data_IF_375834657928
#
_entry.id   IF_375834657928
#
_cell.length_a   1.000
_cell.length_b   1.000
_cell.length_c   1.000
_cell.angle_alpha   90.00
_cell.angle_beta   90.00
_cell.angle_gamma   90.00
#
_symmetry.space_group_name_H-M   'P 1'
#
loop_
_entity.id
_entity.type
_entity.pdbx_description
1 polymer ?
#
# COMPACT_ATOMS: atom_id res chain seq x y z
N UNK A 1 -11.17 -13.47 -17.84
CA UNK A 1 -10.85 -12.89 -16.96
C UNK A 1 -9.91 -11.39 -16.69
N UNK A 2 -10.63 -10.95 -16.31
CA UNK A 2 -9.71 -9.34 -15.21
C UNK A 2 -9.52 -9.74 -13.83
N UNK A 3 -8.30 -9.45 -13.71
CA UNK A 3 -7.93 -9.56 -12.01
C UNK A 3 -7.40 -8.15 -12.02
N UNK A 4 -8.00 -7.40 -10.77
CA UNK A 4 -7.60 -6.01 -10.20
C UNK A 4 -7.23 -6.80 -8.99
N UNK A 5 -5.87 -5.55 -8.62
CA UNK A 5 -5.06 -5.73 -7.25
C UNK A 5 -5.64 -4.38 -6.38
N UNK A 6 -6.09 -4.67 -5.34
CA UNK A 6 -6.42 -3.88 -4.37
C UNK A 6 -5.01 -3.82 -3.53
N UNK A 7 -4.52 -2.67 -2.36
CA UNK A 7 -3.72 -2.87 -1.51
C UNK A 7 -4.34 -1.94 -0.15
N UNK A 8 -3.97 -2.85 0.83
CA UNK A 8 -4.43 -1.94 2.34
C UNK A 8 -3.06 -1.93 3.29
N UNK A 9 -2.99 -0.60 3.78
CA UNK A 9 -2.24 -0.21 4.41
C UNK A 9 -2.26 0.20 5.95
N UNK A 10 -1.63 0.52 6.32
CA UNK A 10 -2.40 1.20 8.41
C UNK A 10 -1.22 0.97 8.95
N UNK A 11 -1.36 1.35 10.01
CA UNK A 11 -0.01 1.71 11.21
C UNK A 11 -0.08 0.52 12.43
N UNK A 12 -0.82 -0.49 12.66
CA UNK A 12 -1.09 -1.64 12.85
C UNK A 12 -1.04 -2.65 12.37
N UNK A 13 -0.86 -4.07 12.54
CA UNK A 13 -0.50 -5.35 11.73
C UNK A 13 -1.85 -5.72 11.46
N UNK A 14 -2.52 -5.99 11.08
CA UNK A 14 -3.86 -6.96 10.74
C UNK A 14 -4.91 -5.04 10.92
N UNK A 15 -4.98 -4.33 11.17
CA UNK A 15 -5.58 -3.10 11.09
C UNK A 15 -4.90 -2.12 10.14
N UNK A 16 -5.94 -2.19 8.92
CA UNK A 16 -5.66 -1.15 7.87
C UNK A 16 -6.57 -0.27 7.36
N UNK A 17 -6.66 0.61 7.05
CA UNK A 17 -7.05 1.85 6.45
C UNK A 17 -7.73 1.34 4.99
N UNK A 18 -8.88 2.46 4.60
CA UNK A 18 -9.78 1.67 2.98
C UNK A 18 -9.03 1.51 2.36
N UNK A 19 -9.13 0.45 1.19
CA UNK A 19 -8.04 -0.08 0.30
C UNK A 19 -7.92 1.10 -0.76
N UNK A 20 -6.86 0.76 -1.75
CA UNK A 20 -6.79 1.57 -2.46
C UNK A 20 -6.65 0.81 -3.91
N UNK A 21 -7.67 0.91 -4.69
CA UNK A 21 -7.51 0.04 -6.33
C UNK A 21 -6.62 0.49 -6.75
N UNK A 22 -5.73 -0.52 -7.47
CA UNK A 22 -4.69 -0.46 -8.13
C UNK A 22 -5.00 -1.00 -9.57
N UNK A 23 -5.96 -1.45 -9.89
CA UNK A 23 -5.92 -1.87 -11.05
C UNK A 23 -5.49 -3.25 -11.79
N UNK A 24 -5.02 -3.31 -12.53
CA UNK A 24 -3.91 -4.70 -13.10
C UNK A 24 -2.86 -4.10 -12.77
N UNK A 25 -2.28 -2.88 -12.23
CA UNK A 25 -0.79 -2.72 -12.46
C UNK A 25 -0.14 -3.54 -10.96
N UNK A 26 1.17 -3.58 -10.94
CA UNK A 26 1.47 -4.55 -10.39
C UNK A 26 2.69 -3.49 -9.39
N UNK A 27 2.42 -1.99 -9.40
CA UNK A 27 3.44 -0.68 -8.71
C UNK A 27 2.18 0.05 -8.56
N UNK A 28 2.23 0.74 -7.11
CA UNK A 28 1.57 1.56 -6.55
C UNK A 28 2.55 2.74 -5.78
N UNK A 29 2.33 3.69 -6.50
CA UNK A 29 3.00 5.15 -5.63
C UNK A 29 2.17 6.02 -4.15
N UNK A 30 2.30 5.04 -3.07
CA UNK A 30 1.44 5.90 -1.70
C UNK A 30 1.88 7.10 -1.25
N UNK A 31 1.35 8.50 -1.29
CA UNK A 31 1.78 9.58 -0.66
C UNK A 31 1.09 9.88 0.56
N UNK A 32 1.47 11.05 1.06
CA UNK A 32 0.47 11.03 2.57
C UNK A 32 0.77 10.57 3.79
N UNK A 33 1.95 9.15 3.56
CA UNK A 33 2.55 9.03 4.41
C UNK A 33 3.25 9.78 4.98
N UNK A 34 3.10 9.73 7.18
CA UNK A 34 3.40 10.38 8.12
C UNK A 34 5.06 10.14 7.84
N UNK A 35 6.11 10.50 7.88
CA UNK A 35 7.62 10.29 8.08
C UNK A 35 8.34 9.78 9.61
N UNK A 36 8.42 8.98 9.50
CA UNK A 36 8.82 8.33 10.93
C UNK A 36 7.65 7.25 11.39
N UNK A 37 6.79 6.94 11.01
CA UNK A 37 5.85 6.41 11.19
C UNK A 37 6.13 4.60 10.39
N UNK A 38 5.68 3.48 11.25
CA UNK A 38 5.84 2.18 10.66
C UNK A 38 4.42 1.67 10.49
N UNK A 39 4.31 1.86 8.80
CA UNK A 39 3.12 1.55 7.88
C UNK A 39 3.17 -0.48 7.45
N UNK A 40 2.01 -0.79 8.01
CA UNK A 40 1.97 -2.61 6.90
C UNK A 40 1.23 -2.48 6.09
N UNK A 41 1.33 -3.53 5.38
CA UNK A 41 1.00 -3.67 4.06
C UNK A 41 0.72 -4.48 3.36
N UNK A 42 -0.91 -5.31 3.21
CA UNK A 42 -0.97 -6.86 2.08
C UNK A 42 -1.53 -6.13 0.90
N UNK A 43 -1.43 -7.24 0.29
CA UNK A 43 -2.24 -6.91 -1.48
C UNK A 43 -3.35 -7.74 -0.93
N UNK A 44 -4.31 -7.79 -2.03
CA UNK A 44 -5.28 -8.91 -2.63
C UNK A 44 -5.60 -8.33 -4.00
N UNK A 45 -6.53 -9.87 -4.33
CA UNK A 45 -6.85 -9.61 -5.71
C UNK A 45 -8.26 -9.72 -5.41
N UNK A 46 -8.99 -9.19 -7.07
CA UNK A 46 -9.86 -8.88 -7.24
C UNK A 46 -10.61 -9.42 -8.19
N UNK A 47 -11.24 -10.28 -8.66
CA UNK A 47 -11.98 -11.40 -9.83
C UNK A 47 -12.56 -10.25 -10.63
N UNK A 48 -13.27 -11.13 -11.85
CA UNK A 48 -14.23 -10.21 -12.67
C UNK A 48 -15.78 -10.14 -12.30
N UNK A 49 -16.34 -11.14 -11.16
CA UNK A 49 -17.84 -10.59 -10.38
C UNK A 49 -17.19 -10.63 -8.93
N UNK A 50 -16.41 -9.65 -8.52
CA UNK A 50 -15.74 -9.09 -7.61
C UNK A 50 -15.24 -9.92 -6.08
N UNK A 51 -15.27 -10.88 -6.34
CA UNK A 51 -14.56 -11.98 -5.49
C UNK A 51 -13.37 -11.18 -5.20
N UNK A 52 -12.85 -11.06 -4.26
CA UNK A 52 -11.34 -10.86 -3.28
C UNK A 52 -11.35 -12.04 -2.59
N UNK A 53 -9.68 -12.19 -2.98
CA UNK A 53 -8.76 -13.23 -2.61
C UNK A 53 -8.55 -13.02 -0.83
N UNK A 54 -7.83 -13.77 -0.35
CA UNK A 54 -7.34 -13.65 0.95
C UNK A 54 -6.50 -12.79 0.86
N UNK A 55 -5.91 -11.82 1.64
CA UNK A 55 -4.25 -11.30 1.78
C UNK A 55 -3.48 -11.85 1.70
N UNK A 56 -2.24 -11.45 0.83
CA UNK A 56 -1.11 -11.71 1.01
C UNK A 56 -0.24 -11.62 2.62
N UNK A 57 0.89 -12.00 1.97
CA UNK A 57 1.82 -12.34 3.59
C UNK A 57 2.14 -10.59 3.82
N UNK A 58 2.08 -10.12 5.16
CA UNK A 58 2.07 -8.36 5.59
C UNK A 58 3.12 -8.36 5.45
N UNK A 59 3.98 -6.75 5.16
CA UNK A 59 4.94 -6.40 4.90
C UNK A 59 4.71 -5.12 6.23
N UNK A 60 6.03 -4.73 6.58
CA UNK A 60 5.84 -3.34 7.23
C UNK A 60 7.40 -2.57 6.94
N UNK A 61 7.29 -1.16 6.56
CA UNK A 61 8.14 -0.39 6.25
C UNK A 61 8.07 1.21 7.29
N UNK A 62 9.67 1.55 7.58
CA UNK A 62 9.21 3.06 8.65
C UNK A 62 9.58 3.90 7.22
N UNK A 63 8.49 4.90 7.14
CA UNK A 63 8.74 6.11 6.17
C UNK A 63 9.75 6.82 6.44
N UNK A 64 10.85 7.02 5.58
CA UNK A 64 12.06 7.39 5.25
C UNK A 64 11.69 8.98 5.84
N UNK A 65 12.50 10.44 6.77
CA UNK A 65 12.22 11.64 6.60
C UNK A 65 12.17 11.90 5.09
N UNK A 66 11.78 13.03 4.98
CA UNK A 66 11.84 13.82 3.17
C UNK A 66 13.16 14.15 3.15
N UNK A 67 13.88 13.43 1.81
CA UNK A 67 14.95 14.04 1.90
C UNK A 67 15.15 15.53 1.73
N UNK A 68 16.46 16.05 2.54
CA UNK A 68 16.66 17.65 2.20
C UNK A 68 16.52 17.81 0.43
N UNK A 69 15.76 18.87 -0.21
CA UNK A 69 16.54 19.22 -0.91
C UNK A 69 17.23 19.76 -1.06
N UNK A 70 18.46 19.33 -1.59
CA UNK A 70 19.92 20.01 -1.59
C UNK A 70 19.77 21.87 -2.14
N UNK A 71 20.14 22.08 -0.61
CA UNK A 71 20.11 23.78 -0.89
C UNK A 71 21.39 24.21 -1.68
N UNK A 72 21.44 24.18 -3.05
CA UNK A 72 22.66 24.52 -3.68
C UNK A 72 22.98 25.97 -3.62
N UNK A 73 24.10 26.45 -2.50
CA UNK A 73 24.46 27.85 -2.51
C UNK A 73 24.30 28.80 -3.95
#
# INVERSE_FOLDING_TARGET
SALRFRVYYGLAPGRYFPAVNVGSDTSLRLSGLTPGDRYYFVVTTVDAHGNESPPSNEVSKVVPPPSPSGGTP
#
